data_IF_177434868401
#
_entry.id   IF_177434868401
#
_cell.length_a   1.000
_cell.length_b   1.000
_cell.length_c   1.000
_cell.angle_alpha   90.00
_cell.angle_beta   90.00
_cell.angle_gamma   90.00
#
_symmetry.space_group_name_H-M   'P 1'
#
loop_
_entity.id
_entity.type
_entity.pdbx_description
1 polymer ?
#
# COMPACT_ATOMS: atom_id res chain seq x y z
N UNK A 1 -39.19 12.40 6.64
CA UNK A 1 -37.66 12.10 6.52
C UNK A 1 -37.18 10.95 6.78
N UNK A 2 -36.86 10.07 6.14
CA UNK A 2 -36.35 8.25 6.32
C UNK A 2 -34.91 8.92 7.32
N UNK A 3 -35.29 8.20 8.63
CA UNK A 3 -34.02 8.26 9.23
C UNK A 3 -33.12 7.37 8.40
N UNK A 4 -31.79 8.07 7.77
CA UNK A 4 -30.86 7.32 7.19
C UNK A 4 -30.02 6.50 8.60
N UNK A 5 -30.60 5.79 9.52
CA UNK A 5 -30.12 5.35 9.70
C UNK A 5 -29.17 3.73 9.97
N UNK A 6 -28.01 3.62 10.21
CA UNK A 6 -27.33 2.30 9.96
C UNK A 6 -25.88 1.98 8.78
N UNK A 7 -25.03 3.46 8.53
CA UNK A 7 -24.54 3.45 7.77
C UNK A 7 -23.08 2.78 9.12
N UNK A 8 -21.85 2.37 8.51
CA UNK A 8 -20.61 1.98 8.90
C UNK A 8 -19.52 2.75 8.51
N UNK A 9 -18.80 3.75 8.85
CA UNK A 9 -17.70 4.16 8.41
C UNK A 9 -16.54 3.99 8.64
N UNK A 10 -15.93 3.37 7.76
CA UNK A 10 -14.56 2.89 8.07
C UNK A 10 -13.23 4.08 7.59
N UNK A 11 -12.44 4.33 8.77
CA UNK A 11 -11.18 5.44 8.39
C UNK A 11 -10.05 4.33 8.71
N UNK A 12 -9.58 4.70 7.12
CA UNK A 12 -8.10 4.04 6.98
C UNK A 12 -6.80 5.25 7.34
N UNK A 13 -6.42 5.27 8.67
CA UNK A 13 -5.10 6.56 8.35
C UNK A 13 -4.07 5.99 7.81
N UNK A 14 -3.78 6.58 6.60
CA UNK A 14 -2.51 6.73 5.55
C UNK A 14 -1.55 7.68 5.38
N UNK A 15 -0.87 7.04 5.30
CA UNK A 15 -0.15 8.73 4.18
C UNK A 15 0.51 8.12 2.71
N UNK A 16 0.35 8.87 1.76
CA UNK A 16 0.69 8.65 0.15
C UNK A 16 2.16 8.93 -0.37
N UNK A 17 3.08 8.28 -0.27
CA UNK A 17 4.20 8.47 -0.27
C UNK A 17 4.83 8.14 -1.38
N UNK A 18 5.16 9.39 -2.63
CA UNK A 18 6.11 8.87 -3.38
C UNK A 18 7.77 9.04 -3.12
N UNK A 19 7.87 8.71 -2.88
CA UNK A 19 9.48 8.16 -2.82
C UNK A 19 10.47 9.12 -3.26
N UNK A 20 10.44 9.59 -4.24
CA UNK A 20 10.75 10.58 -4.71
C UNK A 20 9.78 11.30 -6.20
N UNK A 21 9.75 12.63 -6.11
CA UNK A 21 8.94 13.74 -6.97
C UNK A 21 9.22 15.01 -7.64
N UNK A 22 9.28 16.01 -7.20
CA UNK A 22 9.59 17.31 -7.36
C UNK A 22 10.25 17.99 -6.46
N UNK A 23 10.80 16.90 -5.14
CA UNK A 23 12.57 17.14 -4.88
C UNK A 23 13.02 16.06 -4.82
N UNK A 24 14.62 16.42 -4.68
CA UNK A 24 15.28 15.14 -4.46
C UNK A 24 14.74 14.05 -3.84
N UNK A 25 15.09 12.78 -3.71
CA UNK A 25 15.05 11.99 -2.82
C UNK A 25 15.46 11.92 -1.46
N UNK A 26 16.76 12.39 -1.14
CA UNK A 26 16.99 12.53 0.32
C UNK A 26 16.28 13.76 0.96
N UNK A 27 15.39 14.63 -0.05
CA UNK A 27 14.59 15.40 0.81
C UNK A 27 13.72 14.43 1.23
N UNK A 28 13.07 13.95 0.30
CA UNK A 28 12.04 13.02 0.56
C UNK A 28 12.26 12.03 2.09
N UNK A 29 13.39 11.63 1.71
CA UNK A 29 13.84 10.50 2.80
C UNK A 29 13.77 11.06 4.57
N UNK A 30 14.11 12.11 4.20
CA UNK A 30 14.27 12.82 5.42
C UNK A 30 12.98 13.47 6.35
N UNK A 31 11.92 13.62 5.17
CA UNK A 31 10.78 14.41 5.15
C UNK A 31 10.12 12.68 6.16
N UNK A 32 10.40 11.68 5.35
CA UNK A 32 9.47 10.13 5.32
C UNK A 32 10.12 10.02 6.99
N UNK A 33 10.97 10.29 7.91
CA UNK A 33 11.98 9.98 8.41
C UNK A 33 10.59 10.79 10.15
N UNK A 34 10.83 12.10 9.89
CA UNK A 34 9.83 13.05 10.66
C UNK A 34 7.98 12.75 10.59
N UNK A 35 7.94 12.21 9.19
CA UNK A 35 6.40 11.78 9.59
C UNK A 35 6.51 10.54 9.93
N UNK A 36 7.07 9.58 9.90
CA UNK A 36 6.97 7.93 10.50
C UNK A 36 7.17 8.59 11.83
N UNK A 37 8.09 8.94 12.24
CA UNK A 37 8.13 9.63 13.65
C UNK A 37 7.13 9.93 14.47
N UNK A 38 5.93 10.59 13.65
CA UNK A 38 4.52 11.19 14.55
C UNK A 38 3.77 10.70 14.34
N UNK A 39 3.85 9.55 13.39
CA UNK A 39 2.76 7.72 13.32
C UNK A 39 3.15 7.13 14.78
N UNK A 40 4.43 6.85 14.53
CA UNK A 40 4.79 6.42 16.37
C UNK A 40 4.66 6.55 17.40
N UNK A 41 4.70 7.83 17.75
CA UNK A 41 4.55 8.78 18.45
C UNK A 41 2.96 9.07 18.50
N UNK A 42 1.73 8.78 17.82
CA UNK A 42 0.63 8.56 17.33
C UNK A 42 0.17 7.52 18.24
N UNK A 43 0.43 6.56 17.30
CA UNK A 43 0.16 4.89 17.89
C UNK A 43 0.73 5.01 18.80
N UNK A 44 2.01 4.89 19.45
CA UNK A 44 2.18 4.45 21.29
C UNK A 44 1.50 5.31 22.07
N UNK A 45 1.26 6.87 21.69
CA UNK A 45 -0.41 7.83 23.39
C UNK A 45 -1.46 7.65 22.90
N UNK A 46 -1.58 6.95 22.03
CA UNK A 46 -3.52 6.89 21.57
C UNK A 46 -3.79 5.29 21.46
N UNK A 47 -4.01 4.76 22.43
CA UNK A 47 -4.46 3.48 21.91
C UNK A 47 -5.91 3.16 21.17
N UNK A 48 -6.65 3.75 20.82
CA UNK A 48 -7.54 4.46 20.28
C UNK A 48 -7.54 4.82 18.66
N UNK A 49 -5.69 5.08 18.27
CA UNK A 49 -5.74 4.98 16.88
C UNK A 49 -5.09 3.55 17.08
N UNK A 50 -6.55 2.57 16.31
CA UNK A 50 -5.86 1.35 16.06
C UNK A 50 -4.73 0.87 15.40
N UNK A 51 -4.71 1.68 14.12
CA UNK A 51 -3.71 1.63 13.12
C UNK A 51 -2.98 2.26 11.85
N UNK A 52 -2.29 1.99 11.31
CA UNK A 52 -2.02 3.05 10.27
C UNK A 52 -1.11 2.24 9.26
N UNK A 53 -1.61 2.66 7.83
CA UNK A 53 -1.05 1.59 6.39
C UNK A 53 0.38 2.28 5.79
N UNK A 54 1.52 1.83 5.61
CA UNK A 54 2.45 2.71 4.97
C UNK A 54 2.16 2.35 3.44
N UNK A 55 1.09 3.56 3.02
CA UNK A 55 0.99 3.54 1.93
C UNK A 55 1.38 2.00 0.42
N UNK A 56 0.89 1.08 1.12
CA UNK A 56 0.73 -0.49 0.27
C UNK A 56 2.23 -0.74 -0.31
N UNK A 57 3.67 -0.13 0.69
CA UNK A 57 5.10 0.02 -0.37
C UNK A 57 5.47 -0.79 0.63
N UNK A 58 6.60 -1.41 0.76
CA UNK A 58 7.34 -2.19 1.86
C UNK A 58 8.79 -1.46 1.93
N UNK A 59 9.18 -1.15 0.99
CA UNK A 59 10.16 -0.17 1.15
C UNK A 59 10.85 0.92 1.57
N UNK A 60 9.76 1.74 2.22
CA UNK A 60 9.29 2.37 3.24
C UNK A 60 10.05 2.16 4.78
N UNK A 61 10.01 0.47 4.92
CA UNK A 61 10.48 -0.05 5.98
C UNK A 61 11.96 0.31 6.05
N UNK A 62 12.55 -0.19 4.74
CA UNK A 62 13.94 0.06 4.97
C UNK A 62 14.38 1.47 4.81
N UNK A 63 13.52 2.18 4.24
CA UNK A 63 14.04 3.82 4.16
C UNK A 63 14.08 4.17 4.97
N UNK A 64 13.07 4.28 6.41
CA UNK A 64 12.84 4.48 7.98
C UNK A 64 13.62 3.89 8.57
N UNK A 65 13.87 3.06 8.52
CA UNK A 65 15.21 2.17 9.34
C UNK A 65 16.73 2.31 9.15
N UNK A 66 16.62 2.95 8.08
CA UNK A 66 18.02 3.56 7.59
C UNK A 66 18.36 5.16 7.85
N UNK A 67 17.24 6.08 8.11
CA UNK A 67 17.64 7.17 8.47
C UNK A 67 17.04 7.07 10.42
N UNK A 68 15.88 6.80 10.74
CA UNK A 68 16.24 6.39 11.89
C UNK A 68 16.15 5.12 12.49
N UNK A 69 17.66 4.58 12.44
CA UNK A 69 18.21 3.54 13.41
C UNK A 69 17.84 3.04 14.79
N UNK A 70 17.77 4.20 14.96
CA UNK A 70 17.69 4.45 17.31
C UNK A 70 15.91 4.38 17.18
N UNK A 71 15.14 4.55 16.37
CA UNK A 71 13.72 3.56 16.63
C UNK A 71 13.64 2.40 15.80
N UNK A 72 14.56 1.62 15.52
CA UNK A 72 14.10 0.39 15.22
C UNK A 72 13.05 -0.73 16.11
N UNK A 73 13.75 -0.33 17.40
CA UNK A 73 12.68 -1.04 17.81
C UNK A 73 11.51 -0.96 18.62
N UNK A 74 10.95 0.35 18.24
CA UNK A 74 9.63 1.20 18.50
C UNK A 74 8.82 0.60 17.07
N UNK A 75 9.71 0.72 16.07
CA UNK A 75 9.03 0.31 14.80
C UNK A 75 8.86 -1.60 14.86
N UNK A 76 9.54 -2.05 15.40
CA UNK A 76 9.31 -3.41 15.40
C UNK A 76 7.97 -3.88 16.07
N UNK A 77 8.15 -3.32 17.68
CA UNK A 77 6.70 -2.93 18.79
C UNK A 77 5.60 -2.85 17.83
N UNK A 78 5.54 -2.18 17.14
CA UNK A 78 4.16 -1.80 16.56
C UNK A 78 4.09 -2.27 15.01
N UNK A 79 4.81 -3.03 14.18
CA UNK A 79 4.78 -3.87 13.50
C UNK A 79 3.76 -5.40 13.87
N UNK A 80 4.98 -5.93 15.05
CA UNK A 80 4.35 -7.10 15.91
C UNK A 80 3.18 -6.73 16.34
N UNK A 81 2.47 -5.78 16.71
CA UNK A 81 1.41 -5.40 17.54
C UNK A 81 0.18 -5.58 16.07
N UNK A 82 0.75 -5.55 15.07
CA UNK A 82 -0.07 -4.75 13.86
C UNK A 82 -0.96 -3.68 14.01
N UNK A 83 0.00 -2.89 14.41
CA UNK A 83 -0.91 -1.18 14.69
C UNK A 83 0.18 -0.05 13.32
N UNK A 84 1.27 -0.78 12.55
CA UNK A 84 1.87 -0.88 11.62
C UNK A 84 1.64 -1.87 10.04
N UNK A 85 1.12 -1.66 8.86
CA UNK A 85 0.85 -2.20 8.09
C UNK A 85 1.86 -1.47 6.93
N UNK A 86 2.41 -2.78 6.15
CA UNK A 86 2.86 -2.03 4.80
C UNK A 86 2.69 -3.22 3.85
N UNK A 87 3.35 -3.13 2.73
CA UNK A 87 3.10 -3.95 1.42
C UNK A 87 1.73 -4.20 0.40
N UNK A 88 1.48 -5.04 0.02
CA UNK A 88 2.08 -6.14 -0.24
C UNK A 88 3.59 -5.77 -1.51
N UNK A 89 3.17 -4.90 -1.91
CA UNK A 89 4.24 -4.08 -3.19
C UNK A 89 5.90 -4.26 -2.16
N UNK A 90 7.08 -3.94 -3.17
CA UNK A 90 7.86 -3.06 -2.74
C UNK A 90 7.79 -2.12 -2.61
N UNK A 91 7.53 -0.53 -4.03
CA UNK A 91 7.14 0.05 -4.42
C UNK A 91 5.91 0.25 -4.99
N UNK A 92 5.48 1.18 -5.37
CA UNK A 92 4.06 1.69 -6.00
C UNK A 92 4.54 2.03 -7.71
N UNK A 93 4.67 1.09 -8.38
CA UNK A 93 5.60 1.39 -9.56
C UNK A 93 3.69 1.69 -10.71
N UNK A 94 4.77 2.89 -11.74
CA UNK A 94 3.94 2.77 -12.88
C UNK A 94 3.59 1.27 -13.64
N UNK A 95 2.61 1.01 -13.90
CA UNK A 95 2.58 -0.89 -14.54
C UNK A 95 2.72 -0.74 -15.68
N UNK A 96 2.26 0.14 -16.53
CA UNK A 96 2.16 0.51 -18.20
C UNK A 96 3.62 0.57 -18.30
N UNK A 97 4.36 1.51 -17.51
CA UNK A 97 5.71 1.41 -17.95
C UNK A 97 7.12 0.11 -17.69
N UNK A 98 6.66 -0.64 -17.09
CA UNK A 98 7.28 -1.35 -16.79
C UNK A 98 7.05 -2.82 -17.21
N UNK A 99 7.89 -3.64 -17.43
CA UNK A 99 7.82 -4.81 -17.65
C UNK A 99 6.59 -6.26 -16.92
N UNK A 100 6.23 -6.83 -17.49
CA UNK A 100 5.06 -7.49 -16.94
C UNK A 100 6.39 -8.57 -14.96
N UNK A 101 7.40 -9.03 -16.01
CA UNK A 101 7.74 -9.58 -14.68
C UNK A 101 8.64 -8.72 -13.63
N UNK A 102 8.48 -7.60 -14.29
CA UNK A 102 8.93 -6.43 -13.08
C UNK A 102 8.27 -6.06 -11.54
N UNK A 103 6.74 -6.26 -11.96
CA UNK A 103 5.46 -6.36 -11.33
C UNK A 103 5.44 -7.75 -10.56
N UNK A 104 5.44 -8.58 -10.73
CA UNK A 104 5.40 -10.51 -10.54
C UNK A 104 7.08 -9.83 -9.23
N UNK A 105 8.24 -9.07 -9.78
CA UNK A 105 9.39 -9.29 -8.92
C UNK A 105 9.04 -8.20 -7.85
N UNK A 106 8.09 -6.91 -7.93
CA UNK A 106 7.74 -5.89 -7.25
C UNK A 106 7.12 -6.39 -5.74
N UNK A 107 5.70 -7.40 -6.23
CA UNK A 107 5.33 -7.92 -5.50
C UNK A 107 6.37 -9.38 -4.86
N UNK A 108 7.06 -10.19 -4.95
CA UNK A 108 7.98 -10.86 -4.60
C UNK A 108 9.03 -10.32 -3.77
N UNK A 109 9.06 -9.36 -3.85
CA UNK A 109 10.68 -8.63 -3.20
C UNK A 109 9.79 -7.62 -1.90
N UNK A 110 8.41 -7.20 -2.20
CA UNK A 110 7.82 -6.17 -1.20
C UNK A 110 7.32 -7.50 0.31
N UNK A 111 6.69 -8.62 -0.17
CA UNK A 111 6.65 -9.65 0.74
C UNK A 111 8.06 -10.09 1.28
N UNK A 112 9.17 -10.42 0.41
CA UNK A 112 10.20 -10.24 1.09
C UNK A 112 10.64 -9.75 2.17
N UNK A 113 10.19 -7.98 1.99
CA UNK A 113 11.31 -7.20 2.95
C UNK A 113 9.92 -7.58 4.05
N UNK A 114 8.57 -6.87 4.11
CA UNK A 114 7.60 -7.38 5.44
C UNK A 114 8.40 -9.15 6.37
N UNK A 115 8.10 -9.53 5.48
CA UNK A 115 9.17 -10.97 6.25
C UNK A 115 10.63 -10.72 6.92
N UNK A 116 11.36 -9.94 6.49
CA UNK A 116 12.48 -9.23 6.95
C UNK A 116 11.91 -8.39 8.45
N UNK A 117 11.08 -7.97 8.27
CA UNK A 117 10.48 -6.92 9.53
C UNK A 117 9.57 -7.77 10.19
N UNK A 118 9.91 -8.68 10.15
CA UNK A 118 9.03 -9.82 10.72
C UNK A 118 7.22 -9.38 10.79
N UNK A 119 6.62 -8.33 9.70
CA UNK A 119 5.07 -8.56 9.47
C UNK A 119 4.69 -9.34 8.24
N UNK A 120 3.79 -9.55 8.29
CA UNK A 120 2.95 -10.01 6.92
C UNK A 120 2.30 -9.10 6.37
N UNK A 121 2.42 -9.02 4.89
CA UNK A 121 2.25 -7.77 4.11
C UNK A 121 0.95 -7.77 3.91
N UNK A 122 0.47 -6.41 3.70
CA UNK A 122 -0.74 -6.12 3.66
C UNK A 122 -1.35 -6.87 2.41
N UNK A 123 -2.72 -7.35 3.00
CA UNK A 123 -3.67 -8.53 2.18
C UNK A 123 -4.10 -7.88 0.87
N UNK A 124 -3.83 -6.41 0.40
CA UNK A 124 -4.69 -5.76 -0.61
C UNK A 124 -4.02 -5.70 -1.28
N UNK A 125 -4.16 -5.29 -2.68
CA UNK A 125 -3.13 -4.98 -3.32
C UNK A 125 -3.27 -3.34 -3.33
N UNK A 126 -2.41 -2.62 -3.81
CA UNK A 126 -2.42 -1.01 -3.49
C UNK A 126 -2.28 -0.29 -4.19
N UNK A 127 -2.77 0.33 -5.39
CA UNK A 127 -1.91 1.56 -6.57
C UNK A 127 -2.87 2.51 -6.66
N UNK A 128 -2.84 3.63 -5.63
CA UNK A 128 -3.68 4.67 -5.70
C UNK A 128 -4.05 5.89 -6.70
N UNK A 129 -3.00 5.95 -6.75
CA UNK A 129 -2.28 7.27 -8.32
C UNK A 129 -1.46 6.07 -9.33
N UNK A 130 -1.66 5.18 -9.73
CA UNK A 130 -0.63 4.44 -11.16
C UNK A 130 -1.65 5.30 -12.27
N UNK A 131 -1.33 5.47 -12.91
CA UNK A 131 -1.60 5.92 -14.62
C UNK A 131 -2.16 5.34 -15.58
N UNK A 132 -3.15 4.05 -14.96
CA UNK A 132 -3.81 2.94 -15.77
C UNK A 132 -3.08 1.90 -15.49
N UNK A 133 -3.84 0.55 -15.70
CA UNK A 133 -3.55 -0.89 -15.23
C UNK A 133 -3.50 -1.94 -16.43
N UNK A 134 -2.71 -2.75 -16.57
CA UNK A 134 -2.54 -3.79 -17.21
C UNK A 134 -4.35 -4.71 -16.71
N UNK A 135 -4.65 -5.22 -18.07
CA UNK A 135 -5.72 -6.02 -18.16
C UNK A 135 -5.75 -6.90 -17.15
N UNK A 136 -3.68 -7.82 -17.08
CA UNK A 136 -4.16 -8.70 -16.41
C UNK A 136 -3.86 -8.63 -15.17
N UNK A 137 -3.70 -7.39 -14.29
CA UNK A 137 -3.16 -7.42 -13.19
C UNK A 137 -4.06 -7.75 -12.23
N UNK A 138 -5.42 -8.75 -12.22
CA UNK A 138 -6.27 -8.95 -11.68
C UNK A 138 -5.56 -10.84 -11.59
N UNK A 139 -5.52 -11.34 -12.36
CA UNK A 139 -4.53 -12.56 -12.50
C UNK A 139 -3.26 -12.66 -11.92
N UNK A 140 -2.20 -11.28 -11.91
CA UNK A 140 -1.20 -11.56 -10.98
C UNK A 140 -1.69 -11.07 -9.93
N UNK A 141 -1.78 -10.62 -9.46
CA UNK A 141 -2.81 -10.35 -7.85
C UNK A 141 -3.03 -11.82 -7.17
N UNK A 142 -4.29 -12.55 -8.04
CA UNK A 142 -4.49 -13.67 -7.59
C UNK A 142 -3.83 -14.77 -7.48
N UNK A 143 -2.35 -14.83 -8.43
CA UNK A 143 -1.46 -15.42 -8.41
C UNK A 143 -0.43 -15.12 -6.78
N UNK A 144 -0.45 -14.07 -6.31
CA UNK A 144 -0.14 -13.67 -4.90
C UNK A 144 -0.72 -13.91 -3.49
N UNK A 145 -2.61 -14.41 -3.81
CA UNK A 145 -3.46 -14.65 -2.96
C UNK A 145 -4.23 -13.60 -3.15
N UNK A 146 -3.81 -12.50 -3.41
CA UNK A 146 -4.75 -10.87 -2.94
C UNK A 146 -5.41 -11.25 -4.11
N UNK A 147 -6.98 -11.23 -2.99
CA UNK A 147 -8.05 -10.72 -3.81
C UNK A 147 -8.80 -9.48 -3.60
N UNK A 148 -8.12 -8.57 -3.24
CA UNK A 148 -8.88 -6.68 -3.13
C UNK A 148 -7.89 -6.17 -3.69
N UNK A 149 -8.12 -5.18 -4.57
CA UNK A 149 -7.56 -4.12 -5.24
C UNK A 149 -7.93 -2.73 -4.81
N UNK A 150 -6.92 -1.96 -4.23
CA UNK A 150 -7.67 -0.16 -4.36
C UNK A 150 -6.96 0.25 -5.30
N UNK A 151 -7.41 1.50 -6.08
CA UNK A 151 -7.08 2.23 -6.89
C UNK A 151 -8.01 3.38 -7.34
N UNK A 152 -7.62 4.28 -7.66
CA UNK A 152 -8.82 5.76 -7.70
C UNK A 152 -8.49 6.16 -9.66
N UNK A 153 -7.82 5.65 -10.28
CA UNK A 153 -7.85 5.77 -11.79
C UNK A 153 -8.22 4.95 -12.57
N UNK A 154 -8.83 5.62 -13.77
CA UNK A 154 -9.15 4.78 -14.89
C UNK A 154 -10.57 4.21 -15.19
N UNK A 155 -11.48 4.02 -14.42
CA UNK A 155 -12.91 3.93 -14.48
C UNK A 155 -13.61 5.04 -15.39
N UNK A 156 -13.33 5.54 -15.42
CA UNK A 156 -14.20 6.96 -16.52
C UNK A 156 -15.57 6.68 -16.02
N UNK A 157 -16.57 7.45 -17.04
CA UNK A 157 -18.22 7.08 -16.95
C UNK A 157 -18.66 6.00 -16.34
N UNK A 158 -17.53 4.57 -16.76
CA UNK A 158 -18.44 3.52 -16.37
C UNK A 158 -17.81 3.06 -14.50
N UNK A 159 -17.78 3.82 -13.75
CA UNK A 159 -18.08 4.01 -12.67
C UNK A 159 -19.50 3.85 -11.89
N UNK A 160 -20.02 5.06 -12.75
CA UNK A 160 -21.50 5.09 -12.87
C UNK A 160 -22.49 4.06 -12.81
N UNK A 161 -21.76 2.88 -13.80
CA UNK A 161 -23.01 1.45 -13.82
C UNK A 161 -22.20 0.92 -12.84
N UNK A 162 -20.98 0.71 -12.58
CA UNK A 162 -20.57 -0.48 -11.75
C UNK A 162 -20.75 0.13 -10.21
N UNK A 163 -20.28 0.73 -10.43
CA UNK A 163 -19.84 1.60 -8.78
C UNK A 163 -18.83 1.51 -8.44
N UNK A 164 -18.88 1.92 -6.91
CA UNK A 164 -17.24 1.93 -6.73
C UNK A 164 -16.54 0.90 -5.71
N UNK A 165 -17.20 -0.14 -5.91
CA UNK A 165 -16.95 -1.58 -5.29
C UNK A 165 -17.20 -2.77 -6.70
N UNK A 166 -16.51 -3.32 -7.28
CA UNK A 166 -16.98 -4.22 -8.48
C UNK A 166 -15.95 -5.39 -8.44
N UNK A 167 -16.37 -6.00 -9.32
CA UNK A 167 -15.25 -7.65 -9.41
C UNK A 167 -14.58 -7.05 -10.41
N UNK A 168 -13.46 -6.86 -11.03
CA UNK A 168 -12.28 -7.14 -11.86
C UNK A 168 -11.87 -8.50 -12.02
N UNK A 169 -11.95 -8.73 -13.34
CA UNK A 169 -12.07 -10.40 -14.18
C UNK A 169 -10.92 -9.93 -15.40
N UNK A 170 -9.87 -10.58 -14.86
CA UNK A 170 -8.97 -10.52 -16.17
C UNK A 170 -9.38 -11.45 -17.56
N UNK A 171 -9.27 -11.09 -18.45
CA UNK A 171 -9.13 -11.90 -19.54
C UNK A 171 -8.47 -13.50 -19.55
N UNK A 172 -8.76 -14.14 -20.19
CA UNK A 172 -7.94 -15.77 -20.24
C UNK A 172 -6.76 -15.59 -20.79
N UNK A 173 -5.27 -15.99 -19.61
CA UNK A 173 -4.15 -16.05 -20.27
C UNK A 173 -3.74 -17.00 -21.34
N UNK A 174 -3.99 -16.34 -22.76
CA UNK A 174 -3.25 -17.30 -24.32
C UNK A 174 -2.08 -17.03 -24.56
N UNK A 175 -1.43 -17.95 -24.38
CA UNK A 175 0.16 -17.68 -25.16
C UNK A 175 -0.22 -17.92 -26.36
N UNK A 176 -0.03 -16.91 -27.20
CA UNK A 176 -0.26 -17.05 -28.50
C UNK A 176 1.47 -17.49 -29.28
#
# INVERSE_FOLDING_TARGET
MAEVSDFRYLVVPHTHWDREWYLPFEFFRLRLGSVVDGVLDTLERDPSFTSFTLDGQAIVLEDYAEVRPENAGRLQALLDAGRLEAGPSYVLPDEILVGAESLVRNLLLGRLVCRRFGVEPSGAGYLPDSFGHPAQLPQILAGFGIRTFLFSRGMGDEADDVGVVFRWRAGPAEVV
#
